data_IF_661131536077
#
_entry.id   IF_661131536077
#
_cell.length_a   1.000
_cell.length_b   1.000
_cell.length_c   1.000
_cell.angle_alpha   90.00
_cell.angle_beta   90.00
_cell.angle_gamma   90.00
#
_symmetry.space_group_name_H-M   'P 1'
#
loop_
_entity.id
_entity.type
_entity.pdbx_description
1 polymer ?
#
# COMPACT_ATOMS: atom_id res chain seq x y z
N UNK A 1 -13.00 21.05 -9.59
CA UNK A 1 -12.67 22.20 -8.73
C UNK A 1 -11.29 22.18 -8.02
N UNK A 2 -10.62 23.40 -8.67
CA UNK A 2 -9.16 23.38 -8.18
C UNK A 2 -8.96 23.14 -6.29
N UNK A 3 -8.17 22.21 -5.78
CA UNK A 3 -8.16 22.33 -4.39
C UNK A 3 -7.29 23.47 -4.42
N UNK A 4 -7.71 24.27 -2.86
CA UNK A 4 -7.60 25.05 -2.26
C UNK A 4 -6.47 25.34 -1.43
N UNK A 5 -5.68 25.70 -1.45
CA UNK A 5 -4.48 25.77 -0.05
C UNK A 5 -4.93 25.66 0.94
N UNK A 6 -4.88 24.72 1.80
CA UNK A 6 -5.30 24.66 3.12
C UNK A 6 -4.44 23.66 3.83
N UNK A 7 -5.20 23.57 5.11
CA UNK A 7 -4.88 22.69 6.21
C UNK A 7 -5.66 21.24 6.48
N UNK A 8 -5.58 20.08 6.00
CA UNK A 8 -6.82 19.16 6.76
C UNK A 8 -6.62 18.32 7.96
N UNK A 9 -7.40 18.74 9.03
CA UNK A 9 -7.10 18.65 10.06
C UNK A 9 -7.41 16.97 10.40
N UNK A 10 -6.59 16.26 11.12
CA UNK A 10 -6.68 15.16 11.69
C UNK A 10 -8.01 14.90 11.60
N UNK A 11 -9.01 13.78 11.85
CA UNK A 11 -10.06 13.60 11.81
C UNK A 11 -11.23 13.60 10.91
N UNK A 12 -10.74 14.73 10.01
CA UNK A 12 -11.69 15.51 9.17
C UNK A 12 -12.42 14.46 7.95
N UNK A 13 -11.43 13.54 7.82
CA UNK A 13 -11.80 12.27 6.93
C UNK A 13 -11.98 11.17 7.66
N UNK A 14 -13.15 9.83 6.96
CA UNK A 14 -13.13 8.82 7.47
C UNK A 14 -12.39 8.01 6.95
N UNK A 15 -12.33 7.02 8.01
CA UNK A 15 -11.08 5.96 7.52
C UNK A 15 -12.41 4.96 6.75
N UNK A 16 -11.63 4.66 5.29
CA UNK A 16 -12.36 3.16 4.91
C UNK A 16 -11.69 1.57 5.01
N UNK A 17 -12.71 0.74 5.28
CA UNK A 17 -11.84 -0.32 5.23
C UNK A 17 -11.97 -0.57 3.62
N UNK A 18 -10.41 -1.07 3.67
CA UNK A 18 -10.26 -2.23 2.44
C UNK A 18 -11.09 -3.21 1.69
N UNK A 19 -11.26 -3.28 0.70
CA UNK A 19 -12.06 -4.32 0.10
C UNK A 19 -12.04 -5.78 -0.13
N UNK A 20 -12.55 -6.82 0.14
CA UNK A 20 -12.37 -8.08 0.30
C UNK A 20 -11.76 -8.27 -1.05
N UNK A 21 -11.81 -7.96 -2.39
CA UNK A 21 -11.67 -8.13 -3.63
C UNK A 21 -10.25 -7.64 -3.89
N UNK A 22 -9.71 -6.98 -2.74
CA UNK A 22 -8.24 -6.79 -2.65
C UNK A 22 -6.84 -7.01 -1.46
N UNK A 23 -7.38 -7.24 -0.87
CA UNK A 23 -7.34 -7.41 0.58
C UNK A 23 -7.61 -9.09 1.19
N UNK A 24 -6.66 -9.46 1.88
CA UNK A 24 -6.74 -10.39 2.54
C UNK A 24 -6.95 -9.93 3.83
N UNK A 25 -7.57 -9.96 5.11
CA UNK A 25 -7.54 -9.96 5.86
C UNK A 25 -8.51 -8.27 6.39
N UNK A 26 -8.25 -7.78 7.86
CA UNK A 26 -8.91 -6.41 7.77
C UNK A 26 -7.91 -5.20 7.83
N UNK A 27 -8.02 -4.12 6.63
CA UNK A 27 -7.10 -3.23 6.24
C UNK A 27 -8.08 -2.38 6.32
N UNK A 28 -6.96 -1.40 7.04
CA UNK A 28 -7.58 0.31 6.97
C UNK A 28 -7.09 1.29 5.83
N UNK A 29 -8.14 2.42 5.70
CA UNK A 29 -7.35 3.28 4.43
C UNK A 29 -7.81 4.41 4.81
N UNK A 30 -6.45 5.21 5.01
CA UNK A 30 -7.32 7.01 5.75
C UNK A 30 -6.82 7.58 4.35
N UNK A 31 -7.49 8.55 3.66
CA UNK A 31 -6.80 9.17 2.32
C UNK A 31 -6.34 10.54 3.05
N UNK A 32 -5.07 10.79 2.33
CA UNK A 32 -3.87 11.81 2.50
C UNK A 32 -3.80 12.53 1.37
N UNK A 33 -3.88 12.09 -0.11
CA UNK A 33 -4.12 12.88 -1.39
C UNK A 33 -4.64 12.41 -2.09
N UNK A 34 -6.02 13.40 -2.91
CA UNK A 34 -6.41 12.65 -3.26
C UNK A 34 -6.50 13.47 -5.17
N UNK A 35 -6.20 12.81 -6.26
CA UNK A 35 -5.56 13.04 -7.36
C UNK A 35 -6.70 14.17 -8.13
N UNK A 36 -6.15 15.73 -8.19
CA UNK A 36 -7.20 16.79 -8.83
C UNK A 36 -6.47 17.17 -9.86
N UNK A 37 -6.65 17.27 -10.81
CA UNK A 37 -5.85 17.74 -12.11
C UNK A 37 -5.31 19.06 -12.33
N UNK A 38 -4.23 19.50 -12.43
CA UNK A 38 -2.89 18.60 -13.30
C UNK A 38 -2.22 17.43 -12.54
N UNK A 39 -2.86 17.75 -11.07
CA UNK A 39 -1.88 16.12 -10.49
C UNK A 39 -2.65 14.67 -10.74
N UNK A 40 -1.39 13.94 -10.97
CA UNK A 40 -2.33 12.30 -11.01
C UNK A 40 -1.85 11.44 -9.59
N UNK A 41 -1.43 12.17 -8.60
CA UNK A 41 -0.91 12.00 -7.40
C UNK A 41 -1.94 11.46 -6.22
N UNK A 42 -1.88 10.04 -5.84
CA UNK A 42 -3.10 9.86 -4.76
C UNK A 42 -2.04 9.14 -3.82
N UNK A 43 -3.04 8.95 -2.37
CA UNK A 43 -2.09 8.22 -1.21
C UNK A 43 -2.87 8.47 -0.36
N UNK A 44 -2.74 7.20 0.75
CA UNK A 44 -3.03 6.78 1.77
C UNK A 44 -2.21 6.75 2.61
N UNK A 45 -2.81 6.73 3.97
CA UNK A 45 -2.42 5.58 5.11
C UNK A 45 -2.58 4.58 4.88
N UNK A 46 -2.41 3.40 4.93
CA UNK A 46 -2.77 1.81 5.20
C UNK A 46 -2.39 1.29 6.43
N UNK A 47 -3.19 0.79 6.70
CA UNK A 47 -2.87 0.11 8.34
C UNK A 47 -3.25 -1.10 8.02
N UNK A 48 -2.75 -1.88 8.35
CA UNK A 48 -2.86 -4.01 8.26
C UNK A 48 -2.95 -4.45 9.59
N UNK A 49 -4.01 -4.54 10.01
CA UNK A 49 -3.87 -5.93 10.94
C UNK A 49 -3.16 -6.93 10.69
N UNK A 50 -2.75 -7.74 11.98
CA UNK A 50 -1.87 -8.99 12.01
C UNK A 50 -2.10 -10.06 10.80
N UNK A 51 -1.81 -10.60 9.74
CA UNK A 51 -1.46 -11.47 9.02
C UNK A 51 -2.62 -10.87 7.71
N UNK A 52 -2.71 -9.34 7.34
CA UNK A 52 -3.73 -8.73 6.18
C UNK A 52 -2.78 -8.40 5.18
N UNK A 53 -3.30 -8.38 4.11
CA UNK A 53 -2.09 -8.23 3.28
C UNK A 53 -2.98 -7.47 1.86
N UNK A 54 -2.28 -7.19 0.89
CA UNK A 54 -2.83 -6.69 -0.37
C UNK A 54 -2.81 -8.03 -1.03
N UNK A 55 -3.21 -8.25 -2.31
CA UNK A 55 -3.77 -8.95 -3.50
C UNK A 55 -2.49 -8.77 -4.18
N UNK A 56 -1.60 -9.67 -5.17
CA UNK A 56 -0.86 -9.04 -6.19
C UNK A 56 -1.37 -7.92 -6.75
N UNK A 57 -0.39 -7.51 -6.77
CA UNK A 57 -0.63 -5.86 -7.91
C UNK A 57 0.11 -4.80 -8.14
N UNK A 58 0.20 -4.17 -9.56
CA UNK A 58 1.05 -3.74 -10.05
C UNK A 58 0.68 -2.12 -10.13
N UNK A 59 1.32 -0.94 -10.49
CA UNK A 59 0.93 0.37 -10.61
C UNK A 59 1.63 0.95 -11.71
N UNK A 60 0.89 2.15 -12.58
CA UNK A 60 1.34 1.94 -13.89
C UNK A 60 2.20 2.85 -14.27
N UNK A 61 2.47 3.91 -13.00
CA UNK A 61 3.88 4.85 -12.85
C UNK A 61 4.70 4.45 -11.78
N UNK A 62 4.68 3.23 -10.88
CA UNK A 62 5.37 2.99 -9.94
C UNK A 62 4.37 3.18 -8.48
N UNK A 63 5.34 3.18 -7.45
CA UNK A 63 4.46 3.41 -5.91
C UNK A 63 5.46 3.84 -5.34
N UNK A 64 5.75 4.54 -4.26
CA UNK A 64 6.46 4.58 -3.17
C UNK A 64 5.65 4.04 -1.78
N UNK A 65 6.32 3.73 -0.72
CA UNK A 65 6.37 3.43 0.52
C UNK A 65 6.27 3.90 1.71
N UNK A 66 6.23 4.72 2.52
CA UNK A 66 6.92 4.92 3.91
C UNK A 66 6.23 4.20 4.98
N UNK A 67 6.90 3.87 5.54
CA UNK A 67 7.04 2.69 6.65
C UNK A 67 6.33 3.63 8.20
N UNK A 68 5.28 3.48 8.58
CA UNK A 68 5.13 4.48 9.92
C UNK A 68 4.83 3.33 11.15
N UNK A 69 4.64 2.62 11.18
CA UNK A 69 4.81 1.70 12.51
C UNK A 69 4.05 0.30 12.50
N UNK A 70 4.56 -0.51 13.57
CA UNK A 70 4.65 -2.19 13.20
C UNK A 70 5.47 -2.64 12.41
N UNK A 71 5.58 -3.83 12.27
CA UNK A 71 6.15 -4.68 11.15
C UNK A 71 5.73 -5.08 10.53
N UNK A 72 5.95 -5.19 8.76
CA UNK A 72 5.48 -4.99 7.88
C UNK A 72 6.04 -6.01 6.68
N UNK A 73 5.42 -6.53 5.94
CA UNK A 73 6.04 -7.68 4.70
C UNK A 73 6.19 -6.91 3.58
N UNK A 74 6.73 -6.94 2.53
CA UNK A 74 6.49 -6.93 0.64
C UNK A 74 7.26 -7.91 0.12
N UNK A 75 6.74 -8.18 -0.56
CA UNK A 75 7.51 -9.43 -1.88
C UNK A 75 7.01 -8.89 -3.34
N UNK A 76 8.34 -8.84 -3.99
CA UNK A 76 8.14 -8.65 -5.48
C UNK A 76 7.86 -10.09 -6.42
N UNK A 77 7.23 -10.14 -7.24
CA UNK A 77 6.98 -11.43 -7.78
C UNK A 77 8.67 -12.23 -8.01
N UNK A 78 8.59 -13.20 -7.75
CA UNK A 78 9.68 -14.15 -8.11
C UNK A 78 11.11 -14.11 -7.04
N UNK A 79 10.65 -13.26 -5.82
CA UNK A 79 11.65 -12.99 -4.61
C UNK A 79 10.95 -13.44 -3.45
N UNK A 80 12.28 -13.54 -2.75
CA UNK A 80 11.99 -13.85 -1.17
C UNK A 80 11.20 -12.45 -0.43
N UNK A 81 10.16 -12.73 0.52
CA UNK A 81 9.41 -11.70 0.60
C UNK A 81 10.56 -11.16 1.66
N UNK A 82 10.79 -9.39 1.69
CA UNK A 82 11.13 -8.89 3.03
C UNK A 82 10.51 -8.23 3.74
N UNK A 83 11.23 -8.07 5.42
CA UNK A 83 10.24 -7.37 6.33
C UNK A 83 10.88 -5.89 6.11
N UNK A 84 9.76 -5.34 6.37
CA UNK A 84 9.79 -3.67 6.88
C UNK A 84 9.42 -3.45 7.98
N UNK A 85 10.75 -2.47 8.32
CA UNK A 85 10.45 -1.52 9.49
C UNK A 85 9.98 -0.08 9.48
N UNK A 86 9.63 0.82 10.67
CA UNK A 86 9.36 2.11 10.68
C UNK A 86 10.74 2.88 10.17
N UNK A 87 10.07 3.21 9.27
CA UNK A 87 11.34 4.28 8.44
C UNK A 87 11.73 4.18 7.56
N UNK A 88 11.63 2.72 6.76
CA UNK A 88 11.90 1.99 6.00
C UNK A 88 11.28 2.88 4.59
N UNK A 89 12.10 3.09 3.47
CA UNK A 89 11.23 3.48 2.02
C UNK A 89 10.95 2.13 1.14
N UNK A 90 10.25 2.19 0.70
CA UNK A 90 10.08 1.18 -0.37
C UNK A 90 9.94 1.83 -2.14
N UNK A 91 10.69 1.85 -2.90
CA UNK A 91 10.79 2.23 -4.03
C UNK A 91 10.18 1.43 -5.59
N UNK A 92 8.76 1.03 -5.95
CA UNK A 92 8.55 -0.11 -6.85
C UNK A 92 8.40 1.04 -7.72
N UNK A 93 9.07 0.15 -8.79
CA UNK A 93 9.04 0.76 -10.31
C UNK A 93 7.56 0.35 -11.14
N UNK A 94 7.44 0.79 -11.98
CA UNK A 94 6.10 1.53 -13.14
C UNK A 94 6.27 -0.79 -13.09
N UNK A 95 5.16 -1.00 -13.11
CA UNK A 95 4.61 -2.55 -13.65
C UNK A 95 5.01 -3.46 -13.18
N UNK A 96 5.82 -3.08 -11.72
CA UNK A 96 6.01 -4.38 -10.87
C UNK A 96 5.39 -4.92 -9.83
N UNK A 97 5.05 -5.96 -10.40
CA UNK A 97 4.00 -7.24 -9.72
C UNK A 97 4.95 -7.52 -8.16
N UNK A 98 3.97 -7.18 -6.77
CA UNK A 98 4.32 -7.18 -5.52
C UNK A 98 3.07 -7.39 -4.85
N UNK A 99 3.36 -7.67 -3.42
CA UNK A 99 2.46 -7.03 -2.58
C UNK A 99 3.08 -6.39 -1.29
N UNK A 100 1.95 -6.46 -0.28
CA UNK A 100 2.73 -5.80 1.18
C UNK A 100 1.83 -6.07 2.30
N UNK A 101 1.99 -6.01 3.32
CA UNK A 101 1.34 -6.45 4.36
C UNK A 101 1.26 -6.41 5.69
N UNK A 102 1.23 -6.67 6.49
CA UNK A 102 1.31 -6.79 8.03
C UNK A 102 2.40 -7.94 8.09
N UNK A 103 3.28 -7.99 9.10
CA UNK A 103 3.99 -9.53 9.82
C UNK A 103 2.56 -10.46 10.18
N UNK A 104 2.59 -11.48 10.77
CA UNK A 104 2.09 -12.42 11.17
C UNK A 104 1.36 -12.11 12.51
N UNK A 105 1.65 -11.51 13.10
CA UNK A 105 2.02 -11.38 14.85
C UNK A 105 1.12 -9.62 14.69
N UNK A 106 2.23 -8.61 14.54
CA UNK A 106 1.97 -7.75 14.17
C UNK A 106 1.26 -6.66 12.99
N UNK A 107 0.85 -5.37 13.98
CA UNK A 107 0.12 -4.89 12.59
C UNK A 107 1.18 -3.64 12.42
N UNK A 108 0.98 -2.73 10.97
CA UNK A 108 1.53 -2.34 10.11
C UNK A 108 0.97 -1.02 9.62
N UNK A 109 1.61 0.09 9.38
CA UNK A 109 1.01 1.33 8.83
C UNK A 109 2.05 1.51 7.77
N UNK A 110 1.75 2.16 6.51
CA UNK A 110 2.41 2.96 6.09
C UNK A 110 1.71 4.07 4.99
N UNK A 111 2.53 4.97 4.69
CA UNK A 111 2.06 6.03 3.68
C UNK A 111 1.71 5.26 2.49
N UNK A 112 1.64 5.03 1.44
CA UNK A 112 1.34 4.97 -0.06
C UNK A 112 1.09 5.86 -0.52
N UNK A 113 2.33 6.34 -1.93
CA UNK A 113 2.10 7.63 -3.00
C UNK A 113 1.98 6.81 -3.94
N UNK A 114 1.17 7.36 -5.14
CA UNK A 114 1.03 6.85 -6.62
C UNK A 114 0.18 7.51 -7.61
N UNK A 115 1.13 7.47 -9.09
CA UNK A 115 0.42 8.00 -9.93
C UNK A 115 -0.35 7.86 -10.82
N UNK A 116 -1.44 8.21 -11.29
CA UNK A 116 -2.62 7.44 -12.05
C UNK A 116 -1.60 7.53 -13.53
N UNK A 117 -1.67 6.86 -14.30
CA UNK A 117 -1.01 6.76 -15.95
C UNK A 117 -1.86 7.76 -16.56
N UNK A 118 -1.27 8.50 -17.03
CA UNK A 118 -1.89 9.22 -18.20
C UNK A 118 -3.41 9.27 -19.04
N UNK A 119 -3.42 8.56 -19.08
CA UNK A 119 -5.13 8.42 -19.32
C UNK A 119 -5.72 7.50 -18.33
N UNK A 120 -5.62 7.85 -17.00
CA UNK A 120 -5.89 7.67 -15.46
C UNK A 120 -6.22 6.33 -15.16
N UNK A 121 -5.40 5.19 -15.91
CA UNK A 121 -5.01 3.81 -15.26
C UNK A 121 -4.95 3.91 -14.31
N UNK A 122 -5.22 3.01 -13.05
CA UNK A 122 -4.90 2.74 -11.57
C UNK A 122 -4.74 1.26 -11.53
N UNK A 123 -4.52 1.08 -10.56
CA UNK A 123 -3.87 0.09 -10.01
C UNK A 123 -3.71 -1.44 -10.37
N UNK A 124 -3.17 -2.28 -11.47
CA UNK A 124 -3.78 -3.33 -11.37
C UNK A 124 -3.66 -4.16 -10.75
N UNK A 125 -5.17 -5.18 -10.63
CA UNK A 125 -5.27 -5.90 -9.02
C UNK A 125 -5.02 -7.58 -10.12
N UNK A 126 -4.40 -8.42 -9.25
CA UNK A 126 -4.25 -9.21 -9.43
C UNK A 126 -4.68 -10.49 -8.23
N UNK A 127 -4.02 -12.05 -8.45
CA UNK A 127 -4.95 -12.33 -7.18
C UNK A 127 -4.47 -12.66 -6.08
N UNK A 128 -5.79 -12.74 -5.03
CA UNK A 128 -4.95 -13.02 -3.98
C UNK A 128 -3.38 -13.64 -3.52
N UNK A 129 -3.14 -13.24 -2.58
CA UNK A 129 -1.92 -13.72 -1.57
C UNK A 129 -1.90 -15.30 -1.02
N UNK A 130 -1.96 -16.28 -1.58
CA UNK A 130 -2.37 -17.40 -0.51
C UNK A 130 -1.18 -17.44 0.31
N UNK A 131 -1.57 -17.98 1.72
CA UNK A 131 -1.23 -18.08 2.67
C UNK A 131 0.53 -18.91 3.20
N UNK A 132 0.52 -19.61 1.98
CA UNK A 132 1.64 -20.84 1.98
C UNK A 132 2.78 -19.29 1.06
N UNK A 133 2.65 -18.21 0.46
CA UNK A 133 3.28 -17.45 -0.17
C UNK A 133 3.58 -16.08 0.72
N UNK A 134 2.52 -15.81 1.42
CA UNK A 134 2.51 -14.83 2.73
C UNK A 134 3.50 -15.74 3.75
N UNK A 135 3.52 -16.66 4.35
CA UNK A 135 4.06 -17.01 5.23
C UNK A 135 5.80 -17.58 4.47
N UNK A 136 6.27 -17.67 3.33
CA UNK A 136 7.27 -17.58 2.98
C UNK A 136 8.43 -17.03 3.62
N UNK A 137 9.84 -17.74 4.43
CA UNK A 137 10.76 -17.16 5.13
C UNK A 137 11.12 -15.63 4.61
N UNK A 138 11.08 -14.39 5.50
CA UNK A 138 11.27 -12.94 5.06
C UNK A 138 12.67 -12.83 5.90
N UNK A 139 13.41 -12.12 4.46
CA UNK A 139 14.33 -11.87 4.66
C UNK A 139 14.90 -9.99 5.28
N UNK A 140 16.00 -9.66 6.28
CA UNK A 140 15.98 -8.46 6.27
C UNK A 140 15.49 -7.93 7.73
N UNK A 141 15.04 -7.04 7.73
CA UNK A 141 14.72 -6.49 9.36
C UNK A 141 15.71 -5.87 10.09
#
# INVERSE_FOLDING_TARGET
MPVKAGVLRAGSRNTRRGAAATFTGIVFQDPVVVAEPPSRMGGSVVTFTPGARTAWHAHPVGQTLYCLSGIGRICFKGESPQVLNPGDVVNIPPDTLHWHGASPDRLFAHLALSEAGEQGQGTAWGEHVSDAEYTAPATGG
#
